data_IF_272109204096
#
_entry.id   IF_272109204096
#
_cell.length_a   1.000
_cell.length_b   1.000
_cell.length_c   1.000
_cell.angle_alpha   90.00
_cell.angle_beta   90.00
_cell.angle_gamma   90.00
#
_symmetry.space_group_name_H-M   'P 1'
#
loop_
_entity.id
_entity.type
_entity.pdbx_description
1 polymer ?
#
# COMPACT_ATOMS: atom_id res chain seq x y z
N UNK A 1 23.46 0.64 -9.58
CA UNK A 1 22.91 -0.71 -10.17
C UNK A 1 21.78 -1.31 -8.79
N UNK A 2 20.83 -1.83 -8.79
CA UNK A 2 20.27 -2.47 -7.50
C UNK A 2 20.33 -4.30 -7.63
N UNK A 3 21.88 -4.57 -8.00
CA UNK A 3 22.03 -5.83 -7.90
C UNK A 3 21.37 -6.74 -6.90
N UNK A 4 21.44 -7.82 -7.28
CA UNK A 4 20.92 -8.98 -6.17
C UNK A 4 21.57 -9.26 -4.90
N UNK A 5 21.68 -8.00 -3.43
CA UNK A 5 22.19 -8.45 -2.44
C UNK A 5 21.78 -9.27 -1.58
N UNK A 6 22.55 -9.86 -0.67
CA UNK A 6 22.02 -11.00 0.14
C UNK A 6 22.09 -10.36 1.10
N UNK A 7 20.75 -9.92 2.13
CA UNK A 7 20.05 -8.98 3.40
C UNK A 7 20.09 -10.04 4.52
N UNK A 8 19.76 -11.20 4.09
CA UNK A 8 19.32 -12.64 5.43
C UNK A 8 19.91 -13.95 5.03
N UNK A 9 19.86 -14.46 5.75
CA UNK A 9 20.46 -16.04 5.29
C UNK A 9 20.09 -16.60 7.08
N UNK A 10 19.08 -17.37 6.94
CA UNK A 10 18.43 -18.56 8.31
C UNK A 10 19.42 -19.18 8.33
N UNK A 11 19.65 -18.90 9.56
CA UNK A 11 20.47 -20.12 10.33
C UNK A 11 20.24 -21.51 10.20
N UNK A 12 19.62 -21.96 9.75
CA UNK A 12 18.69 -23.26 9.89
C UNK A 12 18.96 -23.87 8.32
N UNK A 13 19.00 -22.66 7.59
CA UNK A 13 19.22 -23.16 6.09
C UNK A 13 20.68 -24.50 5.53
N UNK A 14 19.97 -24.54 4.42
CA UNK A 14 20.97 -25.43 3.09
C UNK A 14 22.50 -24.63 3.51
N UNK A 15 22.57 -23.61 3.71
CA UNK A 15 23.58 -22.25 3.13
C UNK A 15 24.49 -22.14 4.27
N UNK A 16 23.93 -22.45 5.89
CA UNK A 16 24.37 -22.07 7.20
C UNK A 16 26.28 -22.52 6.73
N UNK A 17 26.64 -23.57 6.13
CA UNK A 17 28.02 -24.11 6.39
C UNK A 17 28.78 -23.70 5.00
N UNK A 18 28.44 -23.02 3.99
CA UNK A 18 28.64 -22.59 2.85
C UNK A 18 29.44 -21.11 3.03
N UNK A 19 30.29 -20.81 2.08
CA UNK A 19 30.94 -19.80 1.77
C UNK A 19 30.01 -18.73 0.92
N UNK A 20 28.60 -18.62 1.74
CA UNK A 20 27.75 -17.57 1.30
C UNK A 20 27.56 -16.52 2.86
N UNK A 21 27.84 -15.06 2.29
CA UNK A 21 27.73 -14.24 3.23
C UNK A 21 26.43 -12.65 3.15
N UNK A 22 26.25 -12.54 4.00
CA UNK A 22 25.19 -11.05 4.22
C UNK A 22 26.13 -10.13 3.74
N UNK A 23 25.36 -9.34 1.60
CA UNK A 23 26.63 -8.03 1.68
C UNK A 23 26.88 -9.09 0.35
N UNK A 24 26.93 -10.42 -0.25
CA UNK A 24 27.35 -10.82 -1.15
C UNK A 24 26.40 -10.42 -2.77
N UNK A 25 26.89 -10.03 -3.28
CA UNK A 25 25.91 -9.96 -4.91
C UNK A 25 25.69 -10.98 -5.56
N UNK A 26 24.31 -11.75 -5.45
CA UNK A 26 24.05 -12.55 -6.24
C UNK A 26 24.23 -12.29 -7.94
N UNK A 27 24.85 -12.79 -8.78
CA UNK A 27 25.09 -12.71 -10.41
C UNK A 27 24.33 -14.23 -11.04
N UNK A 28 24.46 -15.16 -10.34
CA UNK A 28 23.26 -16.14 -11.18
C UNK A 28 22.99 -17.14 -10.47
N UNK A 29 22.15 -18.05 -10.41
CA UNK A 29 21.37 -19.31 -10.15
C UNK A 29 21.11 -19.76 -11.31
N UNK A 30 22.17 -21.26 -11.27
CA UNK A 30 21.89 -22.42 -11.97
C UNK A 30 22.25 -21.66 -13.63
N UNK A 31 23.85 -20.53 -13.47
CA UNK A 31 24.22 -20.11 -14.90
C UNK A 31 22.80 -18.71 -15.40
N UNK A 32 21.79 -19.04 -15.21
CA UNK A 32 21.12 -17.59 -15.30
C UNK A 32 21.13 -16.16 -14.33
N UNK A 33 21.09 -15.26 -14.94
CA UNK A 33 21.17 -13.93 -13.96
C UNK A 33 19.58 -13.85 -13.49
N UNK A 34 19.32 -13.93 -12.67
CA UNK A 34 17.41 -13.12 -12.30
C UNK A 34 17.68 -11.83 -12.81
N UNK A 35 15.97 -11.66 -13.34
CA UNK A 35 16.04 -10.10 -13.66
C UNK A 35 15.43 -9.50 -12.20
N UNK A 36 14.52 -10.37 -11.72
CA UNK A 36 13.86 -10.04 -10.00
C UNK A 36 13.53 -11.03 -9.63
N UNK A 37 13.07 -11.23 -8.32
CA UNK A 37 12.85 -12.37 -7.01
C UNK A 37 11.88 -13.21 -7.50
N UNK A 38 11.07 -12.88 -8.70
CA UNK A 38 10.33 -13.83 -9.46
C UNK A 38 11.04 -14.76 -9.79
N UNK A 39 11.77 -14.63 -10.68
CA UNK A 39 13.10 -15.46 -11.08
C UNK A 39 13.73 -16.22 -10.75
N UNK A 40 13.98 -15.33 -9.35
CA UNK A 40 14.94 -15.67 -8.52
C UNK A 40 14.34 -17.20 -7.64
N UNK A 41 12.62 -16.94 -7.19
CA UNK A 41 12.25 -18.24 -6.78
C UNK A 41 11.69 -19.24 -7.56
N UNK A 42 11.90 -19.16 -8.71
CA UNK A 42 11.60 -20.23 -9.90
C UNK A 42 13.23 -20.63 -9.78
N UNK A 43 14.20 -20.53 -10.23
CA UNK A 43 15.48 -20.92 -10.31
C UNK A 43 16.23 -21.35 -9.41
N UNK A 44 15.57 -20.95 -8.01
CA UNK A 44 16.38 -21.75 -6.52
C UNK A 44 14.93 -23.23 -6.27
N UNK A 45 14.46 -23.30 -7.28
CA UNK A 45 13.17 -24.31 -6.79
C UNK A 45 13.82 -26.00 -7.03
N UNK A 46 14.94 -25.84 -7.96
CA UNK A 46 15.51 -27.31 -8.00
C UNK A 46 16.44 -27.84 -6.93
N UNK A 47 16.62 -29.03 -7.00
CA UNK A 47 17.19 -29.69 -6.01
C UNK A 47 18.53 -29.41 -5.45
N UNK A 48 18.98 -29.01 -6.79
CA UNK A 48 20.78 -28.64 -7.01
C UNK A 48 20.92 -27.51 -7.52
N UNK A 49 21.34 -26.57 -6.75
CA UNK A 49 21.11 -24.98 -7.00
C UNK A 49 22.46 -24.39 -7.04
N UNK A 50 23.35 -24.09 -8.05
CA UNK A 50 24.50 -22.94 -8.27
C UNK A 50 24.23 -22.17 -8.06
N UNK A 51 24.53 -21.11 -7.11
CA UNK A 51 24.51 -19.89 -6.73
C UNK A 51 26.38 -19.16 -7.52
N UNK A 52 26.40 -18.66 -8.07
CA UNK A 52 27.11 -16.92 -8.75
C UNK A 52 27.36 -16.05 -7.83
N UNK A 53 28.43 -16.26 -6.78
CA UNK A 53 28.55 -15.19 -5.97
C UNK A 53 29.50 -14.03 -6.36
N UNK A 54 29.47 -12.58 -6.11
CA UNK A 54 30.63 -11.31 -5.84
C UNK A 54 30.65 -10.79 -4.84
N UNK A 55 31.29 -11.25 -3.91
CA UNK A 55 31.84 -10.64 -2.45
C UNK A 55 32.45 -9.14 -2.89
N UNK A 56 32.10 -8.13 -2.04
CA UNK A 56 32.73 -7.17 -1.92
C UNK A 56 34.28 -7.01 -1.87
N UNK A 57 35.27 -6.29 -2.35
CA UNK A 57 36.71 -6.65 -2.39
C UNK A 57 37.55 -7.69 -3.08
N UNK A 58 36.39 -8.84 -3.32
CA UNK A 58 36.96 -10.32 -4.23
C UNK A 58 36.99 -9.77 -5.41
N UNK A 59 38.23 -9.90 -5.86
CA UNK A 59 38.44 -9.91 -7.54
C UNK A 59 37.55 -10.93 -8.40
N UNK A 60 37.63 -12.21 -7.64
CA UNK A 60 36.64 -13.46 -8.56
C UNK A 60 35.50 -13.35 -7.88
N UNK A 61 34.20 -13.97 -8.77
CA UNK A 61 33.23 -14.27 -8.60
C UNK A 61 33.68 -15.57 -7.96
N UNK A 62 32.63 -15.95 -7.05
CA UNK A 62 32.79 -17.62 -6.46
C UNK A 62 31.42 -18.61 -6.83
N UNK A 63 31.40 -19.72 -7.01
CA UNK A 63 30.39 -20.92 -6.82
C UNK A 63 30.14 -21.66 -5.45
N UNK A 64 29.21 -21.68 -5.05
CA UNK A 64 28.09 -22.27 -4.49
C UNK A 64 27.20 -23.26 -4.98
N UNK A 65 27.44 -24.59 -5.08
CA UNK A 65 26.35 -25.04 -5.05
C UNK A 65 25.79 -25.57 -3.75
N UNK A 66 24.18 -25.71 -4.17
CA UNK A 66 23.34 -26.67 -3.10
C UNK A 66 23.07 -27.42 -3.25
N UNK A 67 22.63 -28.45 -2.47
CA UNK A 67 22.01 -29.56 -2.62
C UNK A 67 20.78 -29.52 -1.22
N UNK A 68 19.07 -28.99 -2.26
CA UNK A 68 18.15 -29.32 -1.10
C UNK A 68 17.02 -30.17 -1.57
N UNK A 69 15.82 -30.21 -1.08
CA UNK A 69 14.49 -31.21 -1.39
C UNK A 69 14.23 -29.87 -2.61
N UNK A 70 13.89 -30.16 -3.58
CA UNK A 70 13.23 -29.32 -4.37
C UNK A 70 11.54 -29.09 -3.72
N UNK A 71 11.32 -27.69 -4.24
CA UNK A 71 10.24 -27.16 -3.87
C UNK A 71 10.26 -26.45 -2.09
N UNK A 72 11.61 -26.52 -1.61
CA UNK A 72 11.85 -26.34 -0.54
C UNK A 72 12.68 -24.40 -0.22
N UNK A 73 12.88 -23.78 0.42
CA UNK A 73 12.85 -22.73 0.60
C UNK A 73 14.61 -22.65 0.54
N UNK A 74 15.61 -22.05 0.00
CA UNK A 74 17.12 -22.37 -0.21
C UNK A 74 17.30 -21.42 1.15
N UNK A 75 16.44 -20.28 2.09
CA UNK A 75 16.73 -19.42 3.43
C UNK A 75 17.74 -18.49 3.13
N UNK A 76 17.61 -17.80 1.84
CA UNK A 76 18.32 -16.44 1.23
C UNK A 76 17.07 -15.68 1.48
N UNK A 77 17.67 -14.26 1.79
CA UNK A 77 16.50 -13.08 1.25
C UNK A 77 17.64 -12.19 0.38
N UNK A 78 16.63 -11.81 -0.57
CA UNK A 78 17.12 -10.87 -1.25
C UNK A 78 17.20 -9.18 -1.17
N UNK A 79 17.60 -8.58 -1.09
CA UNK A 79 17.41 -7.10 -0.61
C UNK A 79 16.28 -6.10 -1.73
N UNK A 80 16.21 -6.30 -2.66
CA UNK A 80 15.33 -6.10 -3.82
C UNK A 80 14.35 -6.84 -3.98
N UNK A 81 13.33 -6.64 -4.88
CA UNK A 81 12.28 -7.70 -5.79
C UNK A 81 12.87 -7.25 -7.25
N UNK A 82 13.25 -6.12 -7.54
CA UNK A 82 13.74 -6.32 -8.65
C UNK A 82 15.55 -6.13 -9.18
N UNK A 83 15.76 -6.82 -9.78
CA UNK A 83 17.24 -6.72 -9.87
C UNK A 83 18.01 -5.89 -11.23
N UNK A 84 17.12 -5.56 -12.33
CA UNK A 84 17.66 -5.38 -13.25
C UNK A 84 17.15 -3.40 -13.61
N UNK A 85 16.31 -3.10 -12.40
CA UNK A 85 16.30 -1.64 -12.50
C UNK A 85 14.56 -1.86 -12.11
N UNK A 86 13.53 -1.13 -11.61
CA UNK A 86 12.69 -0.56 -11.79
C UNK A 86 11.85 0.05 -12.73
N UNK A 87 10.93 -0.38 -13.62
CA UNK A 87 9.94 0.45 -14.32
C UNK A 87 9.01 1.69 -13.73
N UNK A 88 10.04 2.44 -14.17
CA UNK A 88 9.50 4.23 -13.36
C UNK A 88 8.39 4.93 -14.31
N UNK A 89 7.07 5.39 -13.70
CA UNK A 89 5.85 6.04 -14.97
C UNK A 89 6.68 7.21 -15.68
N UNK A 90 5.80 6.74 -17.26
CA UNK A 90 6.45 8.33 -17.62
C UNK A 90 5.21 9.24 -17.67
N UNK A 91 4.17 8.70 -17.09
CA UNK A 91 2.83 9.94 -17.03
C UNK A 91 2.72 10.89 -16.33
N UNK A 92 2.11 12.18 -16.99
CA UNK A 92 2.10 13.34 -16.07
C UNK A 92 1.31 13.78 -15.81
N UNK A 93 0.36 12.96 -15.04
CA UNK A 93 -1.07 13.11 -14.41
C UNK A 93 -1.17 14.34 -13.81
N UNK A 94 -2.25 15.09 -13.72
CA UNK A 94 -2.55 15.91 -13.04
C UNK A 94 -2.83 16.02 -11.87
N UNK A 95 -3.10 14.77 -11.47
CA UNK A 95 -3.27 14.23 -10.07
C UNK A 95 -2.49 13.33 -9.57
N UNK A 96 -1.40 13.43 -10.41
CA UNK A 96 -0.33 12.33 -9.58
C UNK A 96 0.04 12.52 -8.08
N UNK A 97 -0.30 12.19 -7.03
CA UNK A 97 0.28 12.43 -5.58
C UNK A 97 1.92 12.62 -6.19
N UNK A 98 2.44 12.27 -6.24
CA UNK A 98 4.08 12.33 -6.02
C UNK A 98 4.70 13.52 -7.25
N UNK A 99 3.88 13.84 -8.22
CA UNK A 99 3.92 15.37 -8.31
C UNK A 99 3.42 16.49 -6.97
N UNK A 100 2.63 15.82 -6.14
CA UNK A 100 2.52 17.10 -4.90
C UNK A 100 2.75 16.91 -4.27
N UNK A 101 4.03 16.17 -4.22
CA UNK A 101 5.23 16.17 -3.04
C UNK A 101 6.42 17.34 -3.07
N UNK A 102 6.33 18.30 -1.68
CA UNK A 102 7.71 19.28 -1.62
C UNK A 102 8.95 18.31 -1.54
N UNK A 103 10.23 19.41 -1.80
CA UNK A 103 11.38 18.79 -1.87
C UNK A 103 11.54 18.52 -0.82
N UNK A 104 12.20 17.36 -0.18
CA UNK A 104 13.36 17.00 0.94
C UNK A 104 12.62 15.93 1.99
N UNK A 105 11.37 15.77 1.55
CA UNK A 105 10.98 14.01 1.87
C UNK A 105 11.91 12.99 1.43
N UNK A 106 11.42 11.58 2.08
CA UNK A 106 12.03 10.07 2.19
C UNK A 106 12.30 10.15 0.40
N UNK A 107 13.35 9.99 -0.24
CA UNK A 107 13.65 9.40 -1.36
C UNK A 107 12.62 8.96 -2.17
N UNK A 108 12.57 8.06 -1.35
CA UNK A 108 11.74 6.50 -1.67
C UNK A 108 10.32 7.23 -2.76
N UNK A 109 9.51 8.02 -1.96
CA UNK A 109 8.32 8.91 -2.04
C UNK A 109 8.25 9.26 -3.57
N UNK A 110 9.50 9.29 -4.22
CA UNK A 110 9.57 10.51 -5.35
C UNK A 110 9.59 9.30 -6.66
N UNK A 111 9.87 7.92 -5.93
CA UNK A 111 10.19 6.91 -7.51
C UNK A 111 8.63 6.89 -7.68
N UNK A 112 7.69 7.16 -8.74
CA UNK A 112 6.70 6.58 -9.95
C UNK A 112 6.89 5.26 -10.55
N UNK A 113 6.39 3.89 -9.77
CA UNK A 113 6.35 2.98 -10.38
C UNK A 113 5.57 2.85 -11.33
N UNK A 114 5.75 1.67 -12.36
CA UNK A 114 4.59 1.61 -13.23
C UNK A 114 5.09 0.28 -14.09
N UNK A 115 5.52 -0.87 -13.28
CA UNK A 115 5.84 -2.05 -12.98
C UNK A 115 5.26 -3.26 -12.71
N UNK A 116 4.70 -3.70 -13.63
CA UNK A 116 3.63 -5.04 -13.37
C UNK A 116 4.35 -6.23 -12.18
N UNK A 117 5.78 -6.11 -12.10
CA UNK A 117 6.15 -6.99 -10.94
C UNK A 117 5.91 -6.52 -9.37
N UNK A 118 6.20 -5.14 -9.62
CA UNK A 118 5.61 -4.53 -8.11
C UNK A 118 4.55 -4.77 -8.21
N UNK A 119 3.09 -4.13 -9.06
CA UNK A 119 1.91 -4.73 -8.66
C UNK A 119 1.41 -6.22 -8.78
N UNK A 120 2.37 -7.57 -9.13
CA UNK A 120 2.20 -8.71 -8.74
C UNK A 120 2.16 -8.68 -7.29
N UNK A 121 3.55 -8.33 -7.14
CA UNK A 121 4.09 -8.53 -5.36
C UNK A 121 3.51 -7.62 -4.31
N UNK A 122 3.45 -6.46 -5.07
CA UNK A 122 3.00 -5.48 -3.72
C UNK A 122 1.82 -4.57 -3.70
N UNK A 123 0.88 -4.74 -4.82
CA UNK A 123 -0.64 -4.26 -5.23
C UNK A 123 -0.17 -3.11 -5.65
N UNK A 124 0.81 -2.39 -6.30
CA UNK A 124 1.01 -1.25 -6.83
C UNK A 124 -0.02 -0.95 -7.91
N UNK A 125 -0.31 -0.32 -8.43
CA UNK A 125 -1.05 0.53 -9.82
C UNK A 125 -0.46 0.56 -10.87
N UNK A 126 -0.68 -0.08 -11.78
CA UNK A 126 -0.03 0.32 -13.05
C UNK A 126 -0.96 1.05 -13.97
N UNK A 127 -0.47 2.05 -15.03
CA UNK A 127 -1.75 2.43 -16.10
C UNK A 127 -1.61 1.73 -17.04
N UNK A 128 -0.61 0.84 -17.58
CA UNK A 128 -0.16 -0.29 -19.09
C UNK A 128 0.62 0.26 -19.78
N UNK A 129 0.49 2.24 -19.47
CA UNK A 129 1.20 2.95 -21.11
C UNK A 129 2.41 2.02 -21.12
N UNK A 130 3.16 1.93 -19.87
CA UNK A 130 4.89 0.96 -20.77
C UNK A 130 4.23 -0.32 -20.67
N UNK A 131 3.44 -1.01 -20.84
CA UNK A 131 3.58 -2.39 -20.91
C UNK A 131 3.55 -2.65 -22.10
N UNK A 132 3.72 -3.57 -22.21
CA UNK A 132 4.46 -4.33 -23.71
C UNK A 132 4.37 -5.82 -23.89
N UNK A 133 4.27 -6.50 -25.48
CA UNK A 133 4.00 -7.15 -25.67
C UNK A 133 4.94 -8.74 -24.86
N UNK A 134 6.31 -8.82 -24.41
CA UNK A 134 6.90 -9.15 -23.69
C UNK A 134 6.70 -9.11 -22.31
N UNK A 135 6.18 -8.35 -21.44
CA UNK A 135 5.55 -7.89 -19.99
C UNK A 135 4.20 -8.62 -20.58
N UNK A 136 3.13 -8.74 -21.23
CA UNK A 136 2.16 -9.78 -21.26
C UNK A 136 2.41 -11.35 -21.46
N UNK A 137 2.93 -11.65 -22.37
CA UNK A 137 3.71 -13.23 -22.56
C UNK A 137 4.15 -13.40 -21.11
N UNK A 138 5.44 -12.81 -20.30
CA UNK A 138 5.87 -13.19 -19.29
C UNK A 138 5.09 -12.96 -18.34
N UNK A 139 3.71 -12.21 -18.05
CA UNK A 139 2.37 -12.08 -16.89
C UNK A 139 1.96 -13.60 -17.41
N UNK A 140 1.74 -14.19 -18.44
CA UNK A 140 0.94 -15.27 -19.06
C UNK A 140 1.60 -16.62 -18.37
N UNK A 141 2.64 -16.24 -18.91
CA UNK A 141 3.98 -17.83 -18.65
C UNK A 141 3.86 -17.74 -17.66
N UNK A 142 4.38 -16.73 -16.45
CA UNK A 142 4.68 -17.24 -15.15
C UNK A 142 3.46 -17.17 -14.23
N UNK A 143 1.81 -17.00 -14.83
CA UNK A 143 0.75 -16.81 -14.37
C UNK A 143 0.80 -15.54 -13.33
N UNK A 144 1.32 -14.47 -13.30
CA UNK A 144 1.48 -13.58 -12.41
C UNK A 144 0.36 -13.28 -12.13
N UNK A 145 -0.84 -13.17 -10.97
CA UNK A 145 -1.83 -12.83 -10.61
C UNK A 145 -1.90 -12.68 -9.09
N UNK A 146 -2.70 -11.88 -8.46
CA UNK A 146 -3.93 -10.57 -8.88
C UNK A 146 -2.40 -9.28 -9.60
N UNK A 147 -3.18 -8.25 -10.56
CA UNK A 147 -2.61 -7.33 -10.91
C UNK A 147 -3.11 -6.46 -10.57
N UNK A 148 -2.99 -4.99 -10.37
CA UNK A 148 -4.00 -3.79 -9.95
C UNK A 148 -3.25 -2.72 -10.98
N UNK A 149 -4.59 -2.55 -11.59
CA UNK A 149 -4.38 -1.35 -13.02
C UNK A 149 -5.62 -0.04 -12.41
N UNK A 150 -4.44 1.00 -12.64
CA UNK A 150 -4.88 2.36 -12.86
C UNK A 150 -5.92 2.77 -13.99
N UNK A 151 -7.19 2.60 -13.94
CA UNK A 151 -8.43 2.62 -15.23
C UNK A 151 -8.31 4.21 -15.10
N UNK A 152 -9.17 4.98 -14.18
CA UNK A 152 -9.43 6.46 -14.38
C UNK A 152 -10.48 6.90 -14.82
N UNK A 153 -10.42 6.41 -16.29
CA UNK A 153 -11.79 6.74 -17.06
C UNK A 153 -11.54 5.67 -18.21
N UNK A 154 -12.75 4.99 -18.74
CA UNK A 154 -12.58 4.30 -20.47
C UNK A 154 -12.84 5.06 -21.37
N UNK A 155 -12.71 6.25 -21.24
CA UNK A 155 -12.95 7.10 -22.33
C UNK A 155 -11.41 7.42 -22.85
N UNK A 156 -11.23 6.93 -24.36
CA UNK A 156 -9.44 7.06 -24.59
C UNK A 156 -8.85 8.55 -24.27
N UNK A 157 -9.62 9.66 -25.14
CA UNK A 157 -9.81 11.01 -25.22
C UNK A 157 -9.31 11.37 -23.65
N UNK A 158 -10.01 11.37 -22.70
CA UNK A 158 -10.14 11.77 -21.39
C UNK A 158 -8.41 11.26 -20.59
N UNK A 159 -8.64 9.80 -20.79
CA UNK A 159 -7.77 9.23 -20.29
C UNK A 159 -6.32 9.53 -20.72
N UNK A 160 -6.21 9.74 -22.35
CA UNK A 160 -4.88 10.66 -22.37
C UNK A 160 -4.66 11.94 -22.10
N UNK A 161 -5.58 12.33 -21.78
CA UNK A 161 -5.33 13.82 -20.95
C UNK A 161 -4.78 13.72 -19.77
N UNK A 162 -5.80 13.03 -18.90
CA UNK A 162 -5.78 12.61 -17.02
C UNK A 162 -4.38 12.38 -17.14
N UNK A 163 -3.60 11.77 -17.94
CA UNK A 163 -2.64 11.02 -17.50
C UNK A 163 -1.66 11.95 -18.75
N UNK A 164 -1.61 12.85 -19.12
CA UNK A 164 -0.51 13.62 -19.86
C UNK A 164 0.33 12.63 -20.94
N UNK A 165 -0.36 11.74 -21.27
CA UNK A 165 0.30 10.65 -22.45
C UNK A 165 -0.20 10.10 -23.44
N UNK A 166 -0.22 10.36 -24.45
CA UNK A 166 -0.87 9.73 -25.72
C UNK A 166 -0.95 8.48 -25.76
N UNK A 167 -0.37 7.77 -24.87
CA UNK A 167 -0.65 5.56 -24.71
C UNK A 167 -1.27 5.88 -23.75
N UNK A 168 -2.23 6.85 -23.42
CA UNK A 168 -3.54 6.52 -21.92
C UNK A 168 -4.39 6.20 -22.82
N UNK A 169 -4.87 6.47 -23.98
CA UNK A 169 -5.49 6.17 -25.15
C UNK A 169 -5.30 4.97 -25.74
N UNK A 170 -4.65 4.02 -25.42
CA UNK A 170 -4.58 2.77 -25.96
C UNK A 170 -4.31 1.70 -25.16
N UNK A 171 -3.58 2.11 -24.34
CA UNK A 171 -3.10 1.10 -23.02
C UNK A 171 -4.39 0.11 -21.83
N UNK A 172 -5.24 0.66 -22.40
CA UNK A 172 -6.67 -0.39 -22.07
C UNK A 172 -6.78 -1.32 -22.63
N UNK A 173 -5.92 -1.88 -23.85
CA UNK A 173 -6.22 -3.29 -24.91
C UNK A 173 -5.38 -3.75 -23.75
N UNK A 174 -4.48 -3.44 -22.86
CA UNK A 174 -3.75 -4.20 -22.58
C UNK A 174 -4.70 -4.96 -21.09
N UNK A 175 -5.12 -4.31 -20.62
CA UNK A 175 -6.36 -4.74 -19.45
C UNK A 175 -7.33 -5.71 -20.58
N UNK A 176 -7.98 -5.83 -20.96
CA UNK A 176 -8.48 -6.86 -21.97
C UNK A 176 -7.92 -8.16 -22.50
N UNK A 177 -6.58 -7.83 -22.41
CA UNK A 177 -5.59 -8.89 -23.19
C UNK A 177 -5.24 -9.87 -21.79
N UNK A 178 -4.84 -9.09 -20.40
CA UNK A 178 -4.85 -9.57 -19.53
C UNK A 178 -6.29 -10.53 -18.77
N UNK A 179 -7.71 -9.96 -19.14
CA UNK A 179 -8.52 -10.70 -18.48
C UNK A 179 -8.99 -11.76 -19.45
N UNK A 180 -8.39 -11.32 -20.75
CA UNK A 180 -8.66 -12.54 -21.54
C UNK A 180 -7.93 -13.79 -21.01
N UNK A 181 -6.45 -13.68 -20.89
CA UNK A 181 -5.79 -14.88 -20.16
C UNK A 181 -5.77 -15.53 -18.98
N UNK A 182 -7.43 -14.67 -18.31
CA UNK A 182 -7.82 -15.29 -16.40
C UNK A 182 -6.11 -14.62 -15.95
N UNK A 183 -6.06 -13.41 -15.74
CA UNK A 183 -5.09 -12.72 -15.03
C UNK A 183 -6.20 -12.03 -13.84
N UNK A 184 -6.15 -12.06 -12.77
CA UNK A 184 -7.19 -11.68 -11.53
C UNK A 184 -6.55 -9.85 -11.62
N UNK A 185 -7.30 -9.29 -11.88
CA UNK A 185 -7.01 -7.58 -12.50
C UNK A 185 -7.92 -7.11 -11.26
N UNK A 186 -7.51 -6.20 -10.39
CA UNK A 186 -7.82 -5.19 -9.83
C UNK A 186 -8.04 -3.61 -9.82
N UNK A 187 -9.16 -3.14 -10.81
CA UNK A 187 -9.02 -1.84 -11.11
C UNK A 187 -9.18 -0.91 -10.39
N UNK A 188 -8.62 0.58 -10.50
CA UNK A 188 -8.82 1.76 -9.39
C UNK A 188 -9.30 2.53 -10.51
N UNK A 189 -10.49 3.76 -9.73
CA UNK A 189 -10.90 5.02 -10.62
C UNK A 189 -10.41 5.67 -9.68
N UNK A 190 -9.70 6.44 -9.74
CA UNK A 190 -9.21 7.67 -8.93
C UNK A 190 -9.81 9.27 -9.50
N UNK A 191 -10.85 9.18 -8.91
CA UNK A 191 -11.94 10.42 -9.59
C UNK A 191 -11.43 11.72 -9.07
N UNK A 192 -11.58 12.99 -9.74
CA UNK A 192 -11.47 14.49 -9.87
C UNK A 192 -12.78 15.49 -10.23
N UNK A 193 -12.70 16.27 -9.36
CA UNK A 193 -13.95 16.55 -9.41
C UNK A 193 -14.16 17.74 -10.49
N UNK A 194 -14.54 17.38 -11.71
CA UNK A 194 -15.72 18.23 -12.72
C UNK A 194 -14.30 17.63 -13.90
N UNK A 195 -13.41 16.42 -14.01
CA UNK A 195 -12.98 15.91 -14.84
C UNK A 195 -13.48 14.12 -15.14
N UNK A 196 -13.27 13.33 -14.21
CA UNK A 196 -13.98 12.22 -14.26
C UNK A 196 -14.68 11.80 -13.96
N UNK A 197 -15.57 12.87 -13.09
CA UNK A 197 -17.20 12.23 -12.41
C UNK A 197 -18.18 12.60 -13.08
N UNK A 198 -19.44 12.67 -12.45
CA UNK A 198 -20.81 12.70 -13.15
C UNK A 198 -20.63 11.49 -14.20
N UNK A 199 -20.84 11.92 -15.52
CA UNK A 199 -21.54 11.47 -16.58
C UNK A 199 -20.55 10.58 -17.22
N UNK A 200 -19.19 11.07 -16.97
CA UNK A 200 -17.75 10.62 -17.57
C UNK A 200 -17.41 9.27 -16.35
N UNK A 201 -17.29 9.27 -14.73
CA UNK A 201 -17.48 8.03 -14.19
C UNK A 201 -18.47 7.41 -14.24
N UNK A 202 -20.26 7.42 -14.50
CA UNK A 202 -20.88 6.93 -14.87
C UNK A 202 -20.88 5.92 -16.25
N UNK A 203 -20.22 6.44 -17.16
CA UNK A 203 -19.63 5.92 -18.91
C UNK A 203 -18.61 4.77 -18.31
N UNK A 204 -17.76 5.11 -17.23
CA UNK A 204 -16.69 4.21 -16.39
C UNK A 204 -17.08 2.99 -16.02
N UNK A 205 -18.24 2.98 -15.06
CA UNK A 205 -18.93 2.62 -14.58
C UNK A 205 -19.36 1.37 -15.28
N UNK A 206 -20.28 1.99 -16.43
CA UNK A 206 -20.66 0.91 -17.34
C UNK A 206 -20.00 0.13 -18.25
N UNK A 207 -19.11 0.51 -18.81
CA UNK A 207 -17.74 0.14 -19.16
C UNK A 207 -17.39 -1.17 -18.50
N UNK A 208 -16.88 -0.71 -17.44
CA UNK A 208 -16.41 -1.86 -16.23
C UNK A 208 -17.07 -3.22 -16.44
N UNK A 209 -18.72 -2.74 -16.01
CA UNK A 209 -20.24 -3.74 -16.41
C UNK A 209 -19.93 -4.63 -17.26
N UNK A 210 -20.02 -3.47 -18.64
CA UNK A 210 -20.07 -4.49 -20.07
C UNK A 210 -18.78 -4.90 -20.60
N UNK A 211 -17.89 -4.34 -20.79
CA UNK A 211 -16.73 -4.54 -21.29
C UNK A 211 -15.57 -5.02 -20.62
N UNK A 212 -15.41 -5.43 -19.48
CA UNK A 212 -14.58 -5.60 -18.30
C UNK A 212 -15.10 -6.56 -17.35
N UNK A 213 -16.06 -7.63 -17.15
CA UNK A 213 -16.56 -7.91 -16.51
C UNK A 213 -16.56 -9.19 -15.49
N UNK A 214 -14.83 -9.23 -16.13
CA UNK A 214 -14.06 -10.31 -15.37
C UNK A 214 -12.63 -9.78 -14.06
N UNK A 215 -12.96 -8.34 -14.35
CA UNK A 215 -12.09 -8.00 -12.98
C UNK A 215 -12.41 -8.17 -11.80
N UNK A 216 -11.28 -8.90 -11.25
CA UNK A 216 -11.77 -9.14 -9.59
C UNK A 216 -12.49 -7.81 -8.82
N UNK A 217 -11.90 -6.66 -9.12
CA UNK A 217 -13.01 -6.04 -8.44
C UNK A 217 -12.39 -4.75 -8.86
N UNK A 218 -13.52 -3.24 -8.70
CA UNK A 218 -13.17 -1.63 -9.35
C UNK A 218 -13.76 -1.04 -7.96
N UNK A 219 -12.29 -0.17 -7.37
CA UNK A 219 -11.91 0.58 -6.76
C UNK A 219 -12.35 1.89 -7.04
N UNK A 220 -12.88 2.88 -6.55
CA UNK A 220 -13.62 4.06 -6.57
C UNK A 220 -13.18 4.86 -5.95
N UNK A 221 -12.10 6.13 -6.03
CA UNK A 221 -11.56 6.75 -4.69
C UNK A 221 -11.62 8.03 -5.11
N UNK A 222 -11.60 9.21 -4.11
CA UNK A 222 -11.69 10.57 -4.60
C UNK A 222 -9.88 10.49 -4.86
N UNK A 223 -9.26 12.29 -5.32
CA UNK A 223 -8.37 12.44 -5.56
C UNK A 223 -7.75 12.92 -4.64
N UNK A 224 -6.77 12.80 -4.14
CA UNK A 224 -6.02 13.48 -3.00
C UNK A 224 -5.08 14.74 -3.58
N UNK A 225 -5.75 15.73 -2.70
CA UNK A 225 -4.69 17.36 -3.14
C UNK A 225 -3.83 17.64 -1.35
N UNK A 226 -2.98 17.81 -2.03
CA UNK A 226 -2.07 18.51 -1.56
C UNK A 226 -1.56 19.91 -1.40
N UNK A 227 -1.68 20.90 -0.69
CA UNK A 227 -1.27 22.20 -0.66
C UNK A 227 0.50 22.75 -1.72
N UNK A 228 1.16 21.90 -2.31
CA UNK A 228 2.03 21.72 -2.66
C UNK A 228 1.66 21.28 -3.90
N UNK A 229 0.49 20.81 -4.65
CA UNK A 229 -0.05 20.58 -6.03
C UNK A 229 0.46 22.05 -6.75
N UNK A 230 1.24 21.82 -7.76
CA UNK A 230 1.29 22.92 -8.94
C UNK A 230 0.11 22.97 -9.87
N UNK A 231 -1.52 22.40 -10.05
CA UNK A 231 -2.10 22.33 -10.78
C UNK A 231 -3.47 22.74 -10.34
N UNK A 232 -3.56 24.02 -10.97
CA UNK A 232 -4.69 24.78 -10.76
C UNK A 232 -5.87 24.60 -11.22
N UNK A 233 -6.04 23.41 -11.67
CA UNK A 233 -6.95 22.48 -12.02
C UNK A 233 -7.91 21.67 -10.98
N UNK A 234 -7.03 21.26 -9.63
CA UNK A 234 -6.95 19.88 -9.32
C UNK A 234 -7.73 21.06 -8.07
N UNK A 235 -8.43 20.33 -7.70
CA UNK A 235 -9.15 20.38 -6.28
C UNK A 235 -9.78 18.97 -5.33
N UNK A 236 -9.85 18.99 -4.09
CA UNK A 236 -10.46 17.94 -3.24
C UNK A 236 -11.71 18.15 -3.79
N UNK A 237 -12.80 17.13 -3.43
CA UNK A 237 -14.50 16.75 -3.52
C UNK A 237 -15.25 17.76 -2.50
N UNK A 238 -15.77 18.57 -2.86
CA UNK A 238 -16.70 19.31 -1.74
C UNK A 238 -18.20 18.13 -1.22
N UNK A 239 -18.10 18.00 0.12
CA UNK A 239 -19.03 16.98 0.69
C UNK A 239 -20.51 16.55 -0.11
N UNK A 240 -20.81 17.66 -1.18
CA UNK A 240 -22.33 17.42 -1.56
C UNK A 240 -21.70 16.76 -3.02
N UNK A 241 -20.76 16.96 -3.63
CA UNK A 241 -20.10 16.14 -4.81
C UNK A 241 -19.76 14.90 -4.20
N UNK A 242 -19.04 14.90 -3.37
CA UNK A 242 -18.33 13.50 -2.88
C UNK A 242 -19.83 12.48 -2.59
N UNK A 243 -20.63 13.22 -1.92
CA UNK A 243 -22.54 12.29 -1.94
C UNK A 243 -22.94 11.93 -3.02
N UNK A 244 -22.97 12.41 -4.19
CA UNK A 244 -23.23 12.47 -5.64
C UNK A 244 -22.60 11.32 -6.12
N UNK A 245 -21.32 11.65 -6.24
CA UNK A 245 -20.22 10.62 -6.46
C UNK A 245 -20.34 9.04 -5.69
N UNK A 246 -20.44 9.14 -4.47
CA UNK A 246 -21.22 7.67 -3.87
C UNK A 246 -21.99 7.34 -4.34
N UNK A 247 -23.54 7.88 -4.12
CA UNK A 247 -24.56 7.35 -4.38
C UNK A 247 -24.88 6.93 -6.42
N UNK A 248 -23.67 7.58 -6.89
CA UNK A 248 -23.54 6.97 -8.14
C UNK A 248 -22.77 5.60 -8.17
N UNK A 249 -21.81 5.43 -7.53
CA UNK A 249 -21.06 4.02 -7.10
C UNK A 249 -21.83 3.03 -6.26
N UNK A 250 -22.46 3.38 -5.52
CA UNK A 250 -23.28 2.29 -4.94
C UNK A 250 -24.88 1.67 -5.76
N UNK A 251 -25.16 2.56 -6.67
CA UNK A 251 -26.23 2.75 -7.37
C UNK A 251 -25.51 1.00 -8.84
N UNK A 252 -24.22 1.38 -8.83
CA UNK A 252 -23.34 0.61 -9.95
C UNK A 252 -23.30 -0.82 -9.18
N UNK A 253 -22.87 -0.49 -8.32
CA UNK A 253 -22.83 -1.86 -7.03
C UNK A 253 -23.87 -2.66 -7.00
N UNK A 254 -24.96 -2.14 -6.33
CA UNK A 254 -26.36 -2.95 -6.85
C UNK A 254 -26.48 -3.69 -8.03
N UNK A 255 -26.16 -2.68 -9.20
CA UNK A 255 -26.48 -3.15 -10.82
C UNK A 255 -25.13 -4.30 -11.00
N UNK A 256 -24.18 -4.03 -10.40
CA UNK A 256 -23.12 -5.10 -10.57
C UNK A 256 -23.33 -6.61 -9.93
N UNK A 257 -24.13 -6.32 -8.41
CA UNK A 257 -24.51 -7.78 -7.63
C UNK A 257 -25.69 -8.11 -8.72
N UNK A 258 -26.77 -7.57 -9.10
CA UNK A 258 -27.62 -8.05 -9.64
C UNK A 258 -27.85 -8.80 -11.19
N UNK A 259 -26.53 -8.21 -11.95
CA UNK A 259 -26.08 -8.80 -12.88
C UNK A 259 -25.23 -9.48 -13.28
N UNK A 260 -24.44 -9.68 -11.98
CA UNK A 260 -23.15 -10.45 -11.77
C UNK A 260 -22.81 -11.76 -10.82
N UNK A 261 -23.90 -11.48 -9.86
CA UNK A 261 -24.14 -11.90 -8.85
C UNK A 261 -22.88 -11.62 -7.98
N UNK A 262 -22.09 -10.43 -8.30
CA UNK A 262 -21.18 -10.38 -7.01
C UNK A 262 -20.94 -8.82 -7.21
N UNK A 263 -20.80 -8.13 -5.99
CA UNK A 263 -20.14 -6.37 -6.11
C UNK A 263 -18.96 -5.97 -6.48
N UNK A 264 -19.10 -5.97 -7.84
CA UNK A 264 -17.83 -5.68 -8.76
C UNK A 264 -16.83 -4.66 -8.77
N UNK A 265 -17.78 -3.55 -8.09
CA UNK A 265 -17.66 -2.08 -7.99
C UNK A 265 -17.85 -1.63 -6.37
N UNK A 266 -16.43 -0.87 -5.94
CA UNK A 266 -16.83 -0.14 -4.51
C UNK A 266 -16.16 0.84 -4.60
N UNK A 267 -17.01 1.60 -3.54
CA UNK A 267 -16.50 3.02 -3.49
C UNK A 267 -15.28 2.98 -1.83
N UNK A 268 -14.23 3.34 -1.99
CA UNK A 268 -13.33 4.29 -0.68
C UNK A 268 -14.22 4.66 0.80
N UNK A 269 -13.72 4.10 1.56
CA UNK A 269 -13.69 4.51 2.66
C UNK A 269 -13.95 6.22 2.73
N UNK A 270 -12.88 6.60 2.09
CA UNK A 270 -12.85 8.04 2.30
C UNK A 270 -14.29 8.95 1.71
N UNK A 271 -14.65 8.41 0.12
CA UNK A 271 -15.68 8.60 -0.13
C UNK A 271 -16.77 9.00 0.95
N UNK A 272 -17.46 7.72 1.76
CA UNK A 272 -18.17 7.68 2.53
C UNK A 272 -17.70 9.09 3.74
N UNK A 273 -16.44 9.34 4.16
CA UNK A 273 -16.27 10.29 4.95
C UNK A 273 -16.27 11.69 4.51
N UNK A 274 -16.16 11.99 3.32
CA UNK A 274 -16.18 12.97 2.60
C UNK A 274 -17.75 13.44 2.41
N UNK A 275 -18.80 12.10 2.13
CA UNK A 275 -19.82 13.13 2.08
C UNK A 275 -20.49 12.64 3.65
N UNK A 276 -20.04 12.56 4.47
CA UNK A 276 -20.00 12.67 5.92
C UNK A 276 -21.10 11.40 6.30
N UNK A 277 -20.80 10.03 5.37
CA UNK A 277 -21.40 8.98 6.26
C UNK A 277 -20.16 8.07 6.58
N UNK A 278 -20.89 7.06 7.68
CA UNK A 278 -19.98 5.83 8.27
C UNK A 278 -19.90 5.12 6.82
N UNK A 279 -18.48 4.63 6.77
CA UNK A 279 -18.13 3.78 5.78
C UNK A 279 -19.06 2.24 6.09
N UNK A 280 -19.31 1.06 5.23
CA UNK A 280 -20.30 0.09 5.24
C UNK A 280 -19.22 -0.84 6.57
N UNK A 281 -19.99 -1.68 7.12
CA UNK A 281 -20.18 -2.79 7.74
C UNK A 281 -19.11 -3.61 7.58
N UNK A 282 -18.35 -4.85 7.92
CA UNK A 282 -17.80 -6.07 7.35
C UNK A 282 -18.66 -6.54 6.71
N UNK A 283 -20.23 -6.90 6.75
CA UNK A 283 -21.05 -8.14 6.01
C UNK A 283 -21.33 -7.25 5.14
N UNK A 284 -21.29 -6.12 4.33
CA UNK A 284 -21.24 -5.46 3.42
C UNK A 284 -20.45 -6.11 2.35
N UNK A 285 -19.66 -6.29 2.81
CA UNK A 285 -17.99 -6.83 1.51
C UNK A 285 -18.39 -8.08 1.19
N UNK A 286 -18.14 -8.51 0.15
CA UNK A 286 -17.93 -9.99 -0.57
C UNK A 286 -16.65 -10.75 0.02
N UNK A 287 -15.34 -9.64 0.37
CA UNK A 287 -14.19 -9.85 0.92
C UNK A 287 -13.43 -8.79 1.43
N UNK A 288 -12.68 -8.31 2.50
CA UNK A 288 -11.82 -7.10 2.75
C UNK A 288 -10.32 -7.57 1.75
N UNK A 289 -10.11 -7.96 1.30
CA UNK A 289 -8.64 -8.06 0.45
C UNK A 289 -8.33 -6.76 -0.15
N UNK A 290 -8.84 -5.60 -0.23
CA UNK A 290 -8.95 -4.61 -0.64
C UNK A 290 -8.53 -3.06 0.37
N UNK A 291 -9.11 -4.06 1.92
CA UNK A 291 -8.85 -3.26 3.36
C UNK A 291 -7.62 -2.04 2.51
N UNK A 292 -6.27 -2.16 2.42
CA UNK A 292 -5.09 -1.49 2.23
C UNK A 292 -5.23 -0.57 0.77
N UNK A 293 -6.31 -0.75 0.07
CA UNK A 293 -6.37 0.15 -0.71
C UNK A 293 -7.45 1.24 -0.64
N UNK A 294 -8.13 1.41 0.80
CA UNK A 294 -9.03 2.01 1.34
C UNK A 294 -10.48 1.71 0.87
N UNK A 295 -10.79 0.02 0.91
CA UNK A 295 -12.20 -0.30 0.52
C UNK A 295 -12.35 -0.99 1.56
N UNK A 296 -12.80 -1.03 2.75
CA UNK A 296 -13.41 -1.73 3.97
C UNK A 296 -12.47 -1.30 4.94
N UNK A 297 -11.40 -0.92 4.81
CA UNK A 297 -10.17 -0.08 5.81
C UNK A 297 -10.94 -0.35 7.73
N UNK A 298 -11.97 0.82 7.47
CA UNK A 298 -12.91 0.69 8.49
C UNK A 298 -13.33 -0.41 9.26
N UNK A 299 -14.11 -1.34 8.17
CA UNK A 299 -14.31 -2.44 8.67
C UNK A 299 -13.95 -3.45 9.34
N UNK A 300 -12.56 -3.87 8.43
CA UNK A 300 -11.53 -5.01 8.84
C UNK A 300 -10.97 -4.24 9.99
N UNK A 301 -10.46 -2.99 10.28
CA UNK A 301 -9.90 -2.60 11.57
C UNK A 301 -10.98 -2.66 12.93
N UNK A 302 -12.28 -2.47 12.61
CA UNK A 302 -13.18 -2.50 13.43
C UNK A 302 -13.42 -3.90 14.14
N UNK A 303 -13.53 -4.92 13.12
CA UNK A 303 -13.84 -6.38 13.32
C UNK A 303 -12.45 -7.17 13.91
N UNK A 304 -11.58 -6.56 12.97
CA UNK A 304 -10.05 -7.37 14.35
C UNK A 304 -10.06 -6.31 15.68
N UNK A 305 -10.87 -5.14 16.50
CA UNK A 305 -10.71 -4.92 17.53
C UNK A 305 -11.26 -5.68 18.20
N UNK A 306 -12.83 -6.02 17.77
CA UNK A 306 -13.91 -6.84 18.66
C UNK A 306 -13.46 -8.32 18.51
N UNK A 307 -12.27 -8.65 18.01
CA UNK A 307 -11.11 -10.17 17.96
C UNK A 307 -12.06 -11.05 17.39
N UNK A 308 -12.90 -10.76 16.14
CA UNK A 308 -13.20 -11.71 15.33
C UNK A 308 -12.60 -12.09 14.46
N UNK A 309 -11.45 -11.68 13.56
CA UNK A 309 -10.59 -12.18 13.17
C UNK A 309 -9.11 -11.34 12.97
N UNK A 310 -7.94 -11.83 12.69
CA UNK A 310 -7.04 -11.22 12.69
C UNK A 310 -7.20 -10.30 11.45
N UNK A 311 -6.59 -9.31 11.46
CA UNK A 311 -6.22 -8.66 10.29
C UNK A 311 -4.45 -8.55 10.05
N UNK A 312 -4.49 -9.25 8.68
CA UNK A 312 -3.48 -9.75 8.00
C UNK A 312 -2.35 -8.12 7.75
N UNK A 313 -1.72 -7.89 8.06
CA UNK A 313 -0.88 -6.86 7.94
C UNK A 313 -0.01 -7.24 6.33
N UNK A 314 -1.44 -7.07 5.22
CA UNK A 314 -0.63 -7.66 3.30
C UNK A 314 -0.23 -6.69 2.89
N UNK A 315 0.09 -5.97 3.68
CA UNK A 315 1.65 -4.67 3.02
C UNK A 315 1.01 -4.12 1.74
N UNK A 316 0.39 -3.64 1.33
CA UNK A 316 -0.13 -3.45 -0.30
C UNK A 316 -0.77 -1.64 -0.08
N UNK A 317 -0.53 -1.28 0.70
CA UNK A 317 -1.12 0.19 0.77
C UNK A 317 -0.26 1.09 -0.47
N UNK A 318 -1.08 2.20 -0.80
CA UNK A 318 -0.93 3.36 -2.22
C UNK A 318 0.19 3.98 -1.48
N UNK A 319 0.82 4.14 0.17
CA UNK A 319 1.70 5.16 0.07
C UNK A 319 3.32 4.46 0.79
N UNK A 320 2.78 2.91 0.65
CA UNK A 320 4.28 1.94 0.76
C UNK A 320 5.38 1.99 -0.62
N UNK A 321 4.61 2.53 -1.29
CA UNK A 321 5.57 2.72 -2.47
C UNK A 321 6.47 3.98 -2.85
N UNK A 322 7.60 4.09 -2.68
CA UNK A 322 8.66 3.28 -3.13
C UNK A 322 9.92 3.35 -2.51
N UNK A 323 10.31 2.43 -1.71
CA UNK A 323 11.62 2.27 -0.95
C UNK A 323 12.28 1.26 -2.11
N UNK A 324 13.22 1.72 -3.24
CA UNK A 324 14.09 0.98 -3.61
C UNK A 324 14.60 -0.18 -2.66
N UNK A 325 13.68 -1.36 -2.60
CA UNK A 325 13.88 -2.16 -0.98
C UNK A 325 15.46 -2.09 -0.42
N UNK A 326 15.39 -1.42 0.70
CA UNK A 326 16.64 -1.61 1.97
C UNK A 326 16.51 -3.08 2.13
N UNK A 327 17.39 -4.06 2.47
CA UNK A 327 18.20 -4.43 3.59
C UNK A 327 17.62 -4.80 4.67
N UNK A 328 16.28 -4.96 4.77
CA UNK A 328 15.41 -5.82 5.61
C UNK A 328 14.02 -6.72 4.92
N UNK A 329 14.27 -7.97 4.75
CA UNK A 329 13.28 -8.65 4.22
C UNK A 329 11.66 -8.13 4.25
N UNK A 330 11.18 -7.76 3.15
CA UNK A 330 9.80 -7.45 3.28
C UNK A 330 9.03 -6.75 3.96
N UNK A 331 9.45 -6.29 4.81
CA UNK A 331 8.77 -5.98 5.84
C UNK A 331 9.82 -4.92 6.86
N UNK A 332 9.96 -3.89 6.50
CA UNK A 332 10.99 -2.56 6.97
C UNK A 332 10.14 -2.92 8.54
N UNK A 333 10.33 -3.15 9.33
CA UNK A 333 9.78 -2.69 10.82
C UNK A 333 9.26 -0.77 10.87
N UNK A 334 7.85 -0.96 10.44
CA UNK A 334 7.65 0.41 11.08
C UNK A 334 8.08 1.42 12.18
N UNK A 335 8.10 0.30 12.83
CA UNK A 335 8.75 1.17 14.18
C UNK A 335 9.25 -0.63 15.22
N UNK A 336 10.06 -0.53 16.17
CA UNK A 336 9.89 -1.45 17.21
C UNK A 336 8.24 -1.01 18.17
N UNK A 337 7.57 -2.41 18.12
CA UNK A 337 6.60 -1.68 19.41
C UNK A 337 7.92 -1.39 20.34
N UNK A 338 6.81 -0.39 21.55
CA UNK A 338 7.17 0.21 22.68
C UNK A 338 5.93 -0.13 23.40
N UNK A 339 6.13 -0.40 24.59
CA UNK A 339 5.50 -0.73 25.42
C UNK A 339 5.26 0.43 26.39
N UNK A 340 3.86 1.08 26.12
CA UNK A 340 2.84 2.18 26.81
C UNK A 340 3.34 1.93 28.11
N UNK A 341 3.58 3.14 29.03
CA UNK A 341 3.76 2.99 30.29
C UNK A 341 3.38 5.06 30.96
N UNK A 342 1.90 4.82 31.78
CA UNK A 342 1.60 5.91 32.46
C UNK A 342 0.44 5.94 32.67
N UNK A 343 0.06 6.80 33.59
CA UNK A 343 -1.24 7.04 34.22
C UNK A 343 -2.29 7.23 32.98
N UNK A 344 -1.95 7.93 32.25
CA UNK A 344 -2.89 8.96 31.07
C UNK A 344 -2.54 8.29 29.89
N UNK A 345 -2.97 7.44 28.68
CA UNK A 345 -2.74 7.02 27.27
C UNK A 345 -3.63 7.86 26.40
N UNK A 346 -3.49 8.81 25.19
CA UNK A 346 -4.05 9.34 24.23
C UNK A 346 -3.55 8.47 23.28
N UNK A 347 -4.97 8.25 22.07
CA UNK A 347 -4.81 7.66 21.16
C UNK A 347 -4.37 8.43 19.47
N UNK A 348 -3.72 8.82 18.97
CA UNK A 348 -3.22 9.48 17.54
C UNK A 348 -3.96 8.82 16.66
N UNK A 349 -4.34 9.94 15.51
CA UNK A 349 -4.69 9.46 14.72
C UNK A 349 -5.20 10.41 13.07
N UNK A 350 -5.85 10.28 12.39
CA UNK A 350 -5.79 11.00 10.89
C UNK A 350 -7.31 11.54 11.43
N UNK A 351 -7.54 12.71 10.65
CA UNK A 351 -8.85 13.46 11.48
C UNK A 351 -10.06 12.81 10.64
N UNK A 352 -9.99 11.70 9.96
CA UNK A 352 -11.33 10.80 9.19
C UNK A 352 -11.46 9.82 10.04
N UNK A 353 -10.35 8.98 10.62
CA UNK A 353 -10.27 8.01 11.87
C UNK A 353 -10.78 8.71 12.95
N UNK A 354 -10.18 9.55 13.40
CA UNK A 354 -10.91 10.09 14.81
C UNK A 354 -12.15 10.07 15.48
N UNK A 355 -13.42 10.28 14.85
CA UNK A 355 -14.25 9.95 15.07
C UNK A 355 -15.12 8.47 15.27
N UNK A 356 -14.27 7.52 14.16
CA UNK A 356 -14.89 6.21 14.38
C UNK A 356 -14.12 5.56 15.52
N UNK A 357 -13.00 6.17 16.05
CA UNK A 357 -12.17 5.38 16.72
C UNK A 357 -12.99 6.22 18.09
N UNK A 358 -13.28 7.36 18.50
CA UNK A 358 -13.63 7.58 19.38
C UNK A 358 -15.23 6.83 19.93
N UNK A 359 -16.31 6.48 18.75
CA UNK A 359 -17.36 5.88 18.62
C UNK A 359 -17.05 4.17 19.34
N UNK A 360 -15.80 3.00 18.39
CA UNK A 360 -15.23 2.22 18.89
C UNK A 360 -14.87 1.88 20.23
N UNK A 361 -13.80 2.78 20.70
CA UNK A 361 -13.16 3.09 21.50
C UNK A 361 -14.39 2.82 23.16
N UNK A 362 -15.04 3.95 22.99
CA UNK A 362 -16.58 4.04 23.97
C UNK A 362 -17.52 2.59 24.34
N UNK A 363 -17.74 2.33 22.81
CA UNK A 363 -18.25 1.04 22.62
C UNK A 363 -17.80 0.15 23.20
N UNK A 364 -15.99 -0.01 23.23
CA UNK A 364 -15.45 -0.83 23.67
C UNK A 364 -15.05 -0.72 25.39
N UNK A 365 -16.06 -0.03 26.07
CA UNK A 365 -15.36 0.66 27.29
C UNK A 365 -13.83 1.00 27.49
N UNK A 366 -13.21 1.71 26.25
CA UNK A 366 -12.56 2.04 26.63
C UNK A 366 -12.25 3.86 26.93
N UNK A 367 -13.40 4.45 27.24
CA UNK A 367 -13.66 5.72 27.46
C UNK A 367 -12.47 6.95 28.04
N UNK A 368 -11.88 6.36 29.00
CA UNK A 368 -10.54 6.91 29.09
C UNK A 368 -9.55 6.94 28.34
N UNK A 369 -9.18 6.36 27.53
CA UNK A 369 -8.42 6.44 26.04
C UNK A 369 -8.72 7.83 25.21
N UNK A 370 -8.13 9.00 25.67
CA UNK A 370 -8.65 9.77 24.42
C UNK A 370 -7.79 10.10 23.27
N UNK A 371 -8.85 9.97 21.99
CA UNK A 371 -8.69 9.65 21.23
C UNK A 371 -8.39 11.20 20.16
N UNK A 372 -7.36 11.94 19.73
CA UNK A 372 -6.60 12.87 19.12
C UNK A 372 -6.33 12.97 18.00
N UNK A 373 -7.11 13.72 17.24
CA UNK A 373 -6.60 14.17 16.26
C UNK A 373 -5.97 14.72 15.51
N UNK A 374 -4.69 14.46 14.84
CA UNK A 374 -3.25 15.51 14.32
C UNK A 374 -3.91 16.00 12.83
N UNK A 375 -4.03 17.16 13.18
CA UNK A 375 -3.88 18.22 12.10
C UNK A 375 -3.28 18.41 10.98
N UNK A 376 -3.27 17.58 9.81
CA UNK A 376 -2.28 17.86 8.78
C UNK A 376 -1.83 19.39 7.78
N UNK A 377 -1.38 19.94 8.89
CA UNK A 377 -0.88 20.92 8.17
C UNK A 377 0.09 21.22 7.35
N UNK A 378 1.01 20.60 7.55
CA UNK A 378 2.01 20.47 6.32
C UNK A 378 1.55 20.01 5.48
N UNK A 379 0.79 18.75 4.82
CA UNK A 379 -0.40 18.70 3.86
C UNK A 379 -1.33 19.57 2.91
N UNK A 380 -1.71 20.89 4.03
CA UNK A 380 -2.76 22.10 3.68
C UNK A 380 -4.19 21.34 4.03
N UNK A 381 -4.36 20.51 5.22
CA UNK A 381 -5.43 20.14 5.84
C UNK A 381 -6.24 19.16 5.13
N UNK A 382 -6.25 19.06 3.74
CA UNK A 382 -7.22 18.45 2.63
C UNK A 382 -7.21 16.34 3.02
N UNK A 383 -5.61 16.51 3.41
CA UNK A 383 -5.19 14.89 3.93
C UNK A 383 -5.28 14.67 5.13
N UNK A 384 -6.79 13.58 5.40
CA UNK A 384 -7.27 13.23 6.77
C UNK A 384 -6.72 12.31 7.19
N UNK A 385 -5.98 10.82 6.41
CA UNK A 385 -5.29 9.56 6.78
C UNK A 385 -4.20 9.69 7.66
N UNK A 386 -4.32 8.59 8.95
CA UNK A 386 -3.20 8.47 9.34
C UNK A 386 -1.96 8.60 8.92
N UNK A 387 -1.49 7.42 7.71
CA UNK A 387 -0.36 7.19 7.05
C UNK A 387 0.40 8.47 6.25
N UNK A 388 -0.46 9.67 6.27
CA UNK A 388 0.19 10.53 5.69
C UNK A 388 0.51 11.83 7.05
N UNK A 389 0.65 11.50 8.56
CA UNK A 389 0.79 12.13 9.32
C UNK A 389 2.30 12.97 9.23
N UNK A 390 2.67 13.62 9.57
CA UNK A 390 3.59 14.23 9.05
C UNK A 390 4.48 14.30 11.08
N UNK A 391 6.15 14.03 10.87
CA UNK A 391 6.68 14.24 12.58
C UNK A 391 6.30 15.91 13.19
N UNK A 392 6.41 16.62 12.22
CA UNK A 392 6.63 18.10 12.25
C UNK A 392 4.51 18.03 12.84
N UNK A 393 3.75 17.36 12.39
CA UNK A 393 2.52 17.93 12.74
C UNK A 393 1.97 16.76 14.28
N UNK A 394 2.78 15.51 14.29
CA UNK A 394 2.74 15.00 15.61
C UNK A 394 3.16 15.64 16.73
N UNK A 395 4.63 15.94 16.30
CA UNK A 395 5.41 16.81 17.24
C UNK A 395 4.62 18.06 18.19
N UNK A 396 3.71 18.70 17.24
CA UNK A 396 3.12 20.31 17.64
C UNK A 396 2.06 19.53 18.38
N UNK A 397 1.29 18.44 17.99
CA UNK A 397 0.17 17.66 18.72
C UNK A 397 1.13 17.59 20.31
N UNK A 398 1.94 16.25 20.60
CA UNK A 398 2.12 16.02 21.59
C UNK A 398 3.12 16.88 22.49
N UNK A 399 3.15 18.14 21.82
CA UNK A 399 3.74 19.21 22.69
C UNK A 399 2.73 19.90 23.70
N UNK A 400 1.31 19.92 23.34
CA UNK A 400 0.29 19.81 24.43
C UNK A 400 0.41 19.64 25.87
N UNK A 401 0.75 18.11 25.82
CA UNK A 401 0.29 17.26 27.13
C UNK A 401 1.71 16.17 27.30
N UNK A 402 2.55 16.97 27.56
CA UNK A 402 4.34 15.87 27.60
C UNK A 402 3.86 15.14 28.53
N UNK A 403 3.48 15.29 29.69
CA UNK A 403 2.89 13.79 30.58
C UNK A 403 1.92 12.79 30.32
N UNK A 404 1.69 12.65 29.31
CA UNK A 404 0.69 11.75 28.74
C UNK A 404 1.61 10.96 27.40
N UNK A 405 1.27 9.30 27.73
CA UNK A 405 1.45 8.49 27.09
C UNK A 405 0.90 8.55 25.45
N UNK A 406 1.46 8.94 24.02
CA UNK A 406 0.55 8.75 23.35
C UNK A 406 1.13 7.24 22.43
N UNK A 407 -0.39 6.73 21.64
CA UNK A 407 -0.18 5.64 20.60
C UNK A 407 -0.07 6.50 19.12
N UNK A 408 0.75 5.87 18.78
CA UNK A 408 0.50 6.23 17.47
C UNK A 408 0.54 5.40 16.27
N UNK A 409 -0.45 4.71 15.98
CA UNK A 409 -0.33 4.18 14.49
C UNK A 409 0.41 4.02 13.42
N UNK A 410 1.41 2.77 13.08
CA UNK A 410 2.89 2.45 12.61
C UNK A 410 2.48 3.05 11.18
N UNK A 411 1.95 3.02 10.79
CA UNK A 411 1.16 3.08 8.97
C UNK A 411 1.80 4.64 8.75
N UNK A 412 2.05 6.00 9.32
CA UNK A 412 2.99 6.90 9.21
C UNK A 412 4.30 7.13 9.25
N UNK A 413 4.79 5.33 9.53
CA UNK A 413 6.62 5.27 10.26
C UNK A 413 6.47 4.53 8.85
N UNK A 414 7.86 4.71 8.99
CA UNK A 414 8.50 3.53 7.63
C UNK A 414 10.12 3.83 8.38
N UNK A 415 10.90 2.87 9.14
CA UNK A 415 11.86 2.29 9.57
C UNK A 415 11.93 3.34 10.48
N UNK A 416 10.96 3.61 11.34
CA UNK A 416 10.99 4.21 12.78
C UNK A 416 10.92 6.34 12.11
N UNK A 417 10.84 6.21 10.85
CA UNK A 417 10.93 7.83 10.43
C UNK A 417 9.07 8.02 9.50
N UNK A 418 8.99 9.21 10.05
CA UNK A 418 7.94 9.55 9.09
C UNK A 418 7.76 10.52 7.76
N UNK A 419 7.63 10.78 6.70
CA UNK A 419 6.80 11.19 5.46
C UNK A 419 8.25 12.15 5.49
N UNK A 420 8.46 12.86 6.62
CA UNK A 420 9.11 14.64 6.14
C UNK A 420 10.27 14.11 6.98
N UNK A 421 10.69 12.81 7.34
CA UNK A 421 12.24 12.63 7.33
C UNK A 421 12.27 12.37 9.11
N UNK A 422 11.48 13.39 9.59
CA UNK A 422 11.92 13.19 11.23
C UNK A 422 11.82 11.96 11.57
N UNK A 423 12.69 11.12 12.65
CA UNK A 423 12.48 10.29 13.48
C UNK A 423 11.74 10.37 14.53
N UNK A 424 11.14 8.93 14.78
CA UNK A 424 9.77 8.93 15.78
C UNK A 424 10.58 9.21 17.46
N UNK A 425 11.69 8.59 17.50
CA UNK A 425 12.62 9.21 18.55
C UNK A 425 12.99 10.68 19.09
N UNK A 426 13.00 11.52 17.90
CA UNK A 426 12.99 13.18 17.84
C UNK A 426 11.83 13.70 18.52
N UNK A 427 10.70 13.13 18.24
CA UNK A 427 9.12 13.48 18.68
C UNK A 427 8.61 13.53 20.20
N UNK A 428 9.09 12.72 20.33
CA UNK A 428 9.46 12.38 22.19
C UNK A 428 9.28 10.77 22.66
N UNK A 429 9.83 10.39 23.62
CA UNK A 429 10.07 8.84 23.94
C UNK A 429 8.49 8.29 24.66
N UNK A 430 7.57 9.44 24.64
CA UNK A 430 6.41 9.50 25.47
C UNK A 430 5.01 8.86 24.30
N UNK A 431 5.65 9.00 23.28
CA UNK A 431 5.45 8.29 21.77
C UNK A 431 5.53 6.96 21.36
N UNK A 432 4.70 6.26 21.83
CA UNK A 432 4.53 5.00 21.27
C UNK A 432 4.06 4.95 19.72
N UNK A 433 4.70 4.01 18.80
CA UNK A 433 3.80 3.26 17.85
C UNK A 433 3.02 2.03 18.19
N UNK A 434 1.99 1.66 17.17
CA UNK A 434 1.02 1.06 17.44
C UNK A 434 0.87 0.45 15.99
N UNK A 435 1.16 -1.06 15.63
CA UNK A 435 0.31 -1.50 14.73
C UNK A 435 -0.95 -1.22 14.48
N UNK A 436 -0.81 -1.05 13.04
CA UNK A 436 -2.28 -0.18 12.50
C UNK A 436 -3.39 -1.40 12.36
N UNK A 437 -3.77 -2.14 13.61
CA UNK A 437 -4.52 -3.38 13.10
C UNK A 437 -5.49 -3.08 14.54
N UNK A 438 -6.65 -3.43 14.28
CA UNK A 438 -7.91 -3.74 15.89
C UNK A 438 -7.01 -4.24 16.72
N UNK A 439 -6.54 -5.10 16.62
CA UNK A 439 -5.99 -6.39 17.11
C UNK A 439 -4.82 -6.01 18.06
N UNK A 440 -3.83 -5.18 17.20
CA UNK A 440 -3.13 -4.49 18.03
C UNK A 440 -3.31 -3.53 19.22
N UNK A 441 -3.88 -2.13 18.17
CA UNK A 441 -4.50 -1.37 19.14
C UNK A 441 -5.38 -1.80 20.48
N UNK A 442 -6.16 -3.10 20.43
CA UNK A 442 -6.67 -3.39 21.83
C UNK A 442 -5.66 -4.28 22.36
N UNK A 443 -4.47 -5.10 22.27
CA UNK A 443 -3.72 -5.83 22.89
C UNK A 443 -3.11 -4.86 23.76
N UNK A 444 -2.53 -3.58 23.29
CA UNK A 444 -1.67 -2.48 23.62
C UNK A 444 -2.71 -1.89 24.49
N UNK A 445 -3.99 -1.83 24.62
CA UNK A 445 -4.68 -0.96 25.32
C UNK A 445 -4.95 -1.81 27.10
N UNK A 446 -5.32 -3.55 26.46
CA UNK A 446 -5.34 -3.88 28.17
C UNK A 446 -3.73 -4.44 28.60
N UNK A 447 -2.74 -4.80 27.92
CA UNK A 447 -1.63 -4.50 28.53
C UNK A 447 -1.53 -3.39 29.51
N UNK A 448 -1.86 -2.41 28.58
CA UNK A 448 -1.80 -0.99 29.63
C UNK A 448 -2.75 -1.00 30.80
N UNK A 449 -4.06 -1.40 30.55
CA UNK A 449 -4.58 -1.54 31.97
C UNK A 449 -4.47 -2.45 32.69
N UNK A 450 -3.64 -3.71 32.25
CA UNK A 450 -3.26 -4.89 33.38
C UNK A 450 -2.09 -3.69 34.21
N UNK A 451 -1.21 -3.22 33.79
CA UNK A 451 -0.07 -2.63 34.82
C UNK A 451 -0.26 -1.08 35.20
N UNK A 452 -1.67 -0.90 34.83
CA UNK A 452 -2.50 0.32 36.20
C UNK A 452 -2.85 -0.44 37.13
N UNK A 453 -3.31 -1.75 36.97
CA UNK A 453 -4.23 -2.51 38.40
C UNK A 453 -2.67 -3.01 39.03
N UNK A 454 -1.45 -2.85 38.53
CA UNK A 454 -0.49 -3.71 39.17
C UNK A 454 0.44 -2.64 40.02
N UNK A 455 0.42 -1.58 39.60
CA UNK A 455 1.43 -0.35 40.00
C UNK A 455 0.59 0.48 41.47
#
# INVERSE_FOLDING_TARGET
MSGARISSISPTSPLADLDVRIGDELIAVNGRAPTDIIEYQQLVDDESVTLLLQREGRPLRHKVTVSKVAGTPLGLTIDSAVFDRIRTCDNHCSFCFIYQLPKGLRRSLYVKDDDFRLSFLYGNYTTLTRFTEMDLERVVTERLSPLYVSIHTTNPQLRAEMLRNPRGATSLRWLRALLDAGVAVHGQVVTCPGINDGAELERTLEDALTLYPELASLAVVPVGVSRFNPEDSMRSFEPDEARVALELVEHFREVARQSLGRPLIEASDEFYLLAGRRPPPAEYYDSLDQAENGIGLVASFEQSFRGDTEMDVLGTGFFQSVDGAPAWGYRAPRASEGVASGERVKLLTGEYAAPLLRELLDDAQYSDVEVIAVTNDYFGGNIKVAGLLTGADVSRTVSEDPEATYLLPDVCLNEGRFVDGVELAEVGSNVVAVKTTGQDLRRTLEHWRTRLVSA
#
